data_IF_965728237617
#
_entry.id   IF_965728237617
#
_cell.length_a   1.000
_cell.length_b   1.000
_cell.length_c   1.000
_cell.angle_alpha   90.00
_cell.angle_beta   90.00
_cell.angle_gamma   90.00
#
_symmetry.space_group_name_H-M   'P 1'
#
loop_
_entity.id
_entity.type
_entity.pdbx_description
1 polymer ?
#
# COMPACT_ATOMS: atom_id res chain seq x y z
N UNK A 1 15.52 5.19 -3.67
CA UNK A 1 15.59 4.30 -2.53
C UNK A 1 16.76 4.17 -1.49
N UNK A 2 17.53 4.11 -2.01
CA UNK A 2 18.80 4.22 -0.45
C UNK A 2 18.56 5.08 0.18
N UNK A 3 18.26 6.25 0.55
CA UNK A 3 17.77 7.11 1.56
C UNK A 3 16.52 5.69 2.59
N UNK A 4 15.42 5.14 1.66
CA UNK A 4 14.77 4.52 2.66
C UNK A 4 14.83 3.28 2.97
N UNK A 5 15.99 2.21 2.26
CA UNK A 5 16.66 1.34 2.75
C UNK A 5 17.51 1.68 3.77
N UNK A 6 18.53 2.77 4.26
CA UNK A 6 18.69 3.15 5.24
C UNK A 6 18.13 3.65 6.22
N UNK A 7 17.23 4.05 5.92
CA UNK A 7 16.23 4.52 7.14
C UNK A 7 15.69 3.07 7.44
N UNK A 8 14.93 2.25 6.77
CA UNK A 8 14.64 1.10 7.04
C UNK A 8 15.75 0.23 8.33
N UNK A 9 17.06 0.47 8.05
CA UNK A 9 17.77 -0.03 8.64
C UNK A 9 18.50 0.78 10.29
N UNK A 10 18.18 1.85 9.83
CA UNK A 10 18.29 2.58 11.47
C UNK A 10 16.92 2.45 12.32
N UNK A 11 15.54 2.38 11.53
CA UNK A 11 15.17 1.80 12.36
C UNK A 11 14.67 0.48 12.79
N UNK A 12 15.31 -0.27 12.28
CA UNK A 12 15.80 -1.69 12.86
C UNK A 12 16.62 -1.80 13.45
N UNK A 13 17.43 -1.14 13.84
CA UNK A 13 18.62 -0.82 14.69
C UNK A 13 18.15 0.24 16.17
N UNK A 14 16.78 0.21 15.76
CA UNK A 14 16.06 1.36 17.18
C UNK A 14 16.87 2.96 17.32
N UNK A 15 17.52 3.24 16.03
CA UNK A 15 17.61 4.78 16.01
C UNK A 15 17.11 5.53 15.62
N UNK A 16 16.12 5.31 14.75
CA UNK A 16 14.92 5.91 14.45
C UNK A 16 13.64 5.30 14.77
N UNK A 17 12.62 6.46 14.75
CA UNK A 17 11.10 5.76 15.33
C UNK A 17 10.07 4.95 14.20
N UNK A 18 9.75 4.09 14.43
CA UNK A 18 8.60 3.50 13.10
C UNK A 18 7.79 3.76 12.43
N UNK A 19 7.33 5.46 12.98
CA UNK A 19 7.02 6.55 12.19
C UNK A 19 7.15 6.90 11.28
N UNK A 20 8.36 6.81 10.91
CA UNK A 20 9.35 7.87 10.01
C UNK A 20 9.41 7.25 8.47
N UNK A 21 8.88 5.74 8.67
CA UNK A 21 8.21 4.92 7.40
C UNK A 21 7.04 3.96 7.06
N UNK A 22 6.50 4.73 6.50
CA UNK A 22 4.48 4.47 6.46
C UNK A 22 4.83 3.40 5.45
N UNK A 23 3.69 2.53 4.73
CA UNK A 23 3.05 1.82 3.72
C UNK A 23 1.89 2.55 3.53
N UNK A 24 1.66 3.02 2.28
CA UNK A 24 -0.18 3.59 2.51
C UNK A 24 -0.71 2.76 1.03
N UNK A 25 -1.77 2.92 1.05
CA UNK A 25 -2.64 2.41 -0.02
C UNK A 25 -4.24 2.78 0.07
N UNK A 26 -4.92 3.59 -0.56
CA UNK A 26 -6.24 3.79 -0.43
C UNK A 26 -6.95 2.96 -1.76
N UNK A 27 -8.22 3.24 -1.55
CA UNK A 27 -9.49 2.69 -1.95
C UNK A 27 -10.30 3.97 -2.43
N UNK A 28 -9.80 4.35 -4.03
CA UNK A 28 -9.90 5.97 -4.19
C UNK A 28 -10.67 6.43 -5.86
N UNK A 29 -11.50 7.44 -5.97
CA UNK A 29 -11.95 7.09 -7.34
C UNK A 29 -11.11 8.29 -7.93
N UNK A 30 -9.96 7.87 -9.15
CA UNK A 30 -9.29 8.65 -9.76
C UNK A 30 -9.84 10.11 -10.06
N UNK A 31 -10.97 9.95 -10.86
CA UNK A 31 -11.91 11.48 -11.68
C UNK A 31 -12.11 12.11 -10.38
N UNK A 32 -12.35 11.57 -9.60
CA UNK A 32 -13.22 12.81 -8.45
C UNK A 32 -11.81 13.00 -7.82
N UNK A 33 -11.04 12.26 -7.44
CA UNK A 33 -10.12 12.40 -5.90
C UNK A 33 -10.63 12.07 -4.65
N UNK A 34 -11.99 11.48 -5.05
CA UNK A 34 -12.57 10.98 -3.69
C UNK A 34 -11.82 9.98 -3.16
N UNK A 35 -11.24 9.66 -1.87
CA UNK A 35 -10.85 8.60 -0.98
C UNK A 35 -12.16 8.00 -0.17
N UNK A 36 -12.14 6.73 0.09
CA UNK A 36 -13.08 6.24 0.57
C UNK A 36 -12.67 5.29 1.61
N UNK A 37 -11.27 5.02 1.46
CA UNK A 37 -11.06 3.90 2.53
C UNK A 37 -9.03 3.88 2.68
N UNK A 38 -8.75 4.18 3.91
CA UNK A 38 -7.20 4.20 3.96
C UNK A 38 -6.82 3.14 4.58
N UNK A 39 -5.67 2.91 4.06
CA UNK A 39 -4.96 1.48 4.98
C UNK A 39 -3.52 1.73 5.01
N UNK A 40 -3.13 2.21 6.10
CA UNK A 40 -1.95 2.41 6.45
C UNK A 40 -1.30 0.98 7.44
N UNK A 41 0.25 0.88 7.30
CA UNK A 41 1.00 0.06 8.31
C UNK A 41 2.07 0.55 8.46
N UNK A 42 2.84 0.42 9.47
CA UNK A 42 4.31 1.03 10.11
C UNK A 42 5.40 -0.41 8.96
N UNK A 43 6.91 0.46 9.39
CA UNK A 43 8.06 -1.03 9.01
C UNK A 43 7.77 -2.18 9.64
N UNK A 44 7.15 -2.38 10.93
CA UNK A 44 6.93 -3.88 10.95
C UNK A 44 5.85 -4.87 10.32
N UNK A 45 4.98 -3.74 9.41
CA UNK A 45 3.43 -4.39 8.89
C UNK A 45 2.34 -4.00 10.30
N UNK A 46 3.04 -3.72 11.06
CA UNK A 46 1.90 -3.18 12.20
C UNK A 46 0.35 -2.00 11.79
N UNK A 47 -0.84 -2.35 11.77
CA UNK A 47 -1.31 -1.77 11.55
C UNK A 47 -1.43 -0.18 12.07
N UNK A 48 -1.17 0.81 11.36
CA UNK A 48 -1.80 2.17 12.01
C UNK A 48 -2.92 2.43 11.77
N UNK A 49 -3.36 2.40 10.42
CA UNK A 49 -4.77 2.79 10.03
C UNK A 49 -5.43 2.13 9.04
N UNK A 50 -6.75 1.56 9.44
CA UNK A 50 -7.92 1.24 9.16
C UNK A 50 -9.20 1.86 8.80
N UNK A 51 -9.73 2.31 8.33
CA UNK A 51 -10.83 3.43 8.24
C UNK A 51 -11.19 3.75 7.02
N UNK A 52 -12.96 3.75 6.94
CA UNK A 52 -13.21 4.83 5.59
C UNK A 52 -13.34 6.42 6.27
N UNK A 53 -13.42 7.23 4.81
CA UNK A 53 -13.57 8.20 5.33
C UNK A 53 -15.01 9.04 5.45
N UNK A 54 -14.73 9.79 6.13
CA UNK A 54 -16.53 10.21 6.18
C UNK A 54 -15.74 12.19 5.99
N UNK A 55 -16.72 12.57 4.63
CA UNK A 55 -16.56 13.88 4.38
C UNK A 55 -17.54 14.58 5.01
N UNK A 56 -17.27 15.97 5.05
CA UNK A 56 -18.06 17.38 5.48
C UNK A 56 -18.99 17.49 4.35
N UNK A 57 -19.75 17.81 4.46
CA UNK A 57 -20.91 18.60 3.34
C UNK A 57 -20.40 19.75 2.74
N UNK A 58 -19.44 20.41 2.87
CA UNK A 58 -18.42 21.41 1.65
C UNK A 58 -17.96 20.94 1.11
N UNK A 59 -17.11 19.87 1.35
CA UNK A 59 -16.26 19.37 0.71
C UNK A 59 -17.10 17.73 -0.68
N UNK A 60 -18.03 17.28 0.05
CA UNK A 60 -18.60 16.57 -0.49
C UNK A 60 -19.38 17.13 -1.50
N UNK A 61 -19.80 18.36 -1.51
CA UNK A 61 -20.67 19.56 -2.65
C UNK A 61 -19.62 19.75 -3.26
N UNK A 62 -18.63 19.89 -3.08
CA UNK A 62 -17.71 20.52 -4.46
C UNK A 62 -16.96 19.70 -4.99
N UNK A 63 -16.82 18.10 -4.80
CA UNK A 63 -16.54 17.20 -6.00
C UNK A 63 -17.92 16.50 -6.32
N UNK A 64 -18.97 17.18 -5.79
CA UNK A 64 -20.71 16.88 -6.64
C UNK A 64 -20.41 17.50 -7.75
N UNK A 65 -20.38 18.63 -7.65
CA UNK A 65 -20.47 20.27 -8.61
C UNK A 65 -19.07 19.84 -9.86
N UNK A 66 -18.30 19.25 -9.63
CA UNK A 66 -17.54 19.01 -10.72
C UNK A 66 -18.03 17.21 -11.09
N UNK A 67 -18.28 16.27 -10.60
CA UNK A 67 -18.64 15.58 -11.04
C UNK A 67 -19.74 15.15 -11.90
N UNK A 68 -19.21 14.46 -13.13
CA UNK A 68 -19.95 14.00 -14.20
C UNK A 68 -20.75 12.49 -13.40
N UNK A 69 -21.52 12.53 -14.32
CA UNK A 69 -22.76 11.00 -13.90
C UNK A 69 -22.06 9.61 -14.08
N UNK A 70 -21.06 9.68 -14.66
CA UNK A 70 -19.67 8.13 -15.07
C UNK A 70 -19.13 8.45 -13.35
N UNK A 71 -18.41 9.50 -13.05
CA UNK A 71 -17.82 10.10 -11.98
C UNK A 71 -18.65 9.12 -10.91
N UNK A 72 -20.20 9.54 -10.76
CA UNK A 72 -20.94 8.90 -9.54
C UNK A 72 -21.19 7.66 -9.58
N UNK A 73 -21.03 7.40 -10.76
CA UNK A 73 -21.34 5.67 -10.88
C UNK A 73 -20.30 4.68 -10.79
N UNK A 74 -18.96 5.66 -10.80
CA UNK A 74 -18.11 5.02 -10.19
C UNK A 74 -17.71 4.99 -8.74
N UNK A 75 -17.50 6.35 -7.98
CA UNK A 75 -18.17 6.19 -6.73
C UNK A 75 -19.17 5.36 -6.06
N UNK A 76 -20.21 4.78 -6.50
CA UNK A 76 -21.11 4.11 -6.18
C UNK A 76 -20.34 2.48 -6.17
N UNK A 77 -19.49 2.24 -7.47
CA UNK A 77 -19.14 0.75 -7.22
C UNK A 77 -17.92 0.90 -6.01
N UNK A 78 -17.00 1.59 -6.53
CA UNK A 78 -16.13 2.05 -5.28
C UNK A 78 -16.58 1.61 -3.89
N UNK A 79 -17.55 2.42 -3.67
CA UNK A 79 -18.08 2.58 -2.17
C UNK A 79 -18.96 1.12 -1.80
N UNK A 80 -19.29 0.11 -2.73
CA UNK A 80 -20.23 -1.10 -2.76
C UNK A 80 -18.63 -1.75 -2.59
N UNK A 81 -17.89 -1.47 -2.90
CA UNK A 81 -16.45 -2.66 -2.46
C UNK A 81 -15.93 -2.46 -0.91
N UNK A 82 -15.47 -0.77 -0.99
CA UNK A 82 -15.25 -0.57 0.78
C UNK A 82 -16.39 -1.16 1.70
N UNK A 83 -17.54 -1.26 1.23
CA UNK A 83 -18.45 -1.29 2.35
C UNK A 83 -18.55 -3.59 2.56
N UNK A 84 -17.68 -4.27 1.54
CA UNK A 84 -17.57 -5.39 1.59
C UNK A 84 -16.78 -5.92 2.72
N UNK A 85 -15.83 -5.05 2.56
CA UNK A 85 -14.91 -5.50 3.88
C UNK A 85 -14.46 -4.74 5.18
N UNK A 86 -14.55 -5.40 6.06
CA UNK A 86 -14.24 -4.61 7.49
C UNK A 86 -12.93 -3.71 7.93
N UNK A 87 -13.37 -2.40 8.02
CA UNK A 87 -12.34 -1.90 8.36
C UNK A 87 -12.33 -1.36 10.35
N UNK A 88 -11.44 -1.87 10.49
CA UNK A 88 -11.44 -2.00 12.38
C UNK A 88 -11.53 -0.59 13.09
N UNK A 89 -10.95 -0.07 12.58
CA UNK A 89 -11.61 1.82 13.35
C UNK A 89 -12.65 2.13 13.08
N UNK A 90 -13.74 1.48 11.73
CA UNK A 90 -14.78 2.54 11.13
C UNK A 90 -14.98 3.46 10.11
N UNK A 91 -15.47 4.36 10.14
CA UNK A 91 -15.69 5.41 9.33
C UNK A 91 -15.11 7.14 10.18
N UNK A 92 -14.04 7.55 9.81
CA UNK A 92 -13.41 8.63 10.76
C UNK A 92 -14.19 10.12 9.71
N UNK A 93 -13.91 10.69 10.38
CA UNK A 93 -13.52 12.47 9.57
C UNK A 93 -11.92 12.65 9.32
N UNK A 94 -12.09 13.62 8.38
CA UNK A 94 -10.80 14.40 8.54
C UNK A 94 -9.75 14.62 9.25
N UNK A 95 -10.39 15.20 10.55
CA UNK A 95 -9.72 15.58 11.75
C UNK A 95 -9.77 14.29 12.55
N UNK A 96 -9.91 13.47 12.50
CA UNK A 96 -10.25 12.01 13.28
C UNK A 96 -8.92 11.10 13.08
N UNK A 97 -8.38 11.25 11.37
CA UNK A 97 -7.47 10.85 10.74
C UNK A 97 -6.31 11.77 11.23
N UNK A 98 -6.29 13.26 10.88
CA UNK A 98 -5.29 13.66 11.10
C UNK A 98 -5.00 13.99 12.58
N UNK A 99 -5.40 13.58 13.92
CA UNK A 99 -5.19 13.54 15.35
C UNK A 99 -4.70 11.95 15.53
N UNK A 100 -5.13 10.99 14.51
CA UNK A 100 -4.80 9.86 14.89
C UNK A 100 -2.89 9.35 14.24
N UNK A 101 -2.45 10.43 13.03
CA UNK A 101 -1.28 10.21 12.56
C UNK A 101 -0.20 11.19 13.13
N UNK A 102 -0.50 12.23 14.21
CA UNK A 102 0.19 13.01 14.84
C UNK A 102 -0.07 12.30 16.16
N UNK A 103 -0.84 11.49 16.67
CA UNK A 103 -0.87 10.55 17.95
C UNK A 103 0.57 9.90 17.36
N UNK A 104 0.54 9.66 16.21
CA UNK A 104 1.53 8.17 16.18
C UNK A 104 2.65 9.05 15.53
N UNK A 105 2.97 9.84 15.69
CA UNK A 105 4.44 10.31 15.07
C UNK A 105 4.78 10.51 13.68
N UNK A 106 3.65 10.36 13.17
CA UNK A 106 3.88 11.14 11.90
C UNK A 106 4.40 12.63 11.52
N UNK A 107 4.87 12.68 10.69
CA UNK A 107 5.57 14.16 10.83
C UNK A 107 5.55 14.59 8.77
N UNK A 108 6.13 15.97 8.66
CA UNK A 108 5.91 16.37 7.24
C UNK A 108 8.08 15.71 7.21
N UNK A 109 8.63 15.05 7.52
CA UNK A 109 9.43 14.37 7.49
C UNK A 109 9.67 12.87 7.42
N UNK A 110 8.74 12.36 7.49
CA UNK A 110 8.24 10.82 7.02
C UNK A 110 8.07 10.64 5.73
N UNK A 111 8.84 9.06 5.60
CA UNK A 111 8.58 8.40 4.42
C UNK A 111 7.69 8.03 4.31
N UNK A 112 6.55 8.24 2.96
CA UNK A 112 5.92 6.64 2.60
C UNK A 112 6.51 5.97 1.20
N UNK A 113 5.97 4.46 1.75
CA UNK A 113 5.75 3.94 0.36
C UNK A 113 4.45 3.32 -0.04
N UNK A 114 4.30 3.49 -1.55
CA UNK A 114 3.56 2.96 -2.05
C UNK A 114 3.63 2.42 -3.09
N UNK A 115 2.85 1.24 -3.41
CA UNK A 115 2.87 -0.08 -4.43
C UNK A 115 2.50 0.69 -5.67
N UNK A 116 2.40 1.83 -6.75
CA UNK A 116 1.85 2.41 -7.90
C UNK A 116 3.49 2.88 -8.36
N UNK A 117 3.05 3.57 -9.43
CA UNK A 117 3.73 4.04 -10.53
C UNK A 117 4.26 5.98 -10.39
N UNK A 118 3.07 5.87 -9.46
CA UNK A 118 3.36 7.59 -8.81
C UNK A 118 3.09 7.31 -7.29
N UNK A 119 2.91 8.91 -6.54
CA UNK A 119 2.32 9.03 -5.38
C UNK A 119 1.00 8.76 -5.07
N UNK A 120 0.04 8.65 -5.93
CA UNK A 120 -1.26 9.07 -5.97
C UNK A 120 -1.71 8.57 -4.56
N UNK A 121 -1.86 7.73 -3.73
CA UNK A 121 -2.06 7.44 -2.77
C UNK A 121 -1.86 8.65 -1.27
N UNK A 122 -0.84 8.90 -1.57
CA UNK A 122 -0.56 10.23 -0.63
C UNK A 122 -0.99 11.44 -0.75
N UNK A 123 -0.89 11.83 -2.26
CA UNK A 123 -1.37 13.19 -2.63
C UNK A 123 -2.67 13.38 -2.45
N UNK A 124 -3.66 12.09 -2.86
CA UNK A 124 -5.05 11.99 -2.61
C UNK A 124 -5.27 11.99 -0.68
N UNK A 125 -4.86 11.02 -0.05
CA UNK A 125 -4.87 11.99 1.34
C UNK A 125 -4.84 13.06 1.78
N UNK A 126 -3.24 13.53 1.31
CA UNK A 126 -3.57 14.68 1.77
C UNK A 126 -4.41 16.22 1.08
N UNK A 127 -4.74 15.94 -0.25
CA UNK A 127 -5.72 16.45 -0.47
C UNK A 127 -6.52 16.70 -0.12
N UNK A 128 -7.33 15.20 0.60
CA UNK A 128 -8.70 15.48 1.49
C UNK A 128 -8.19 16.18 2.62
N UNK A 129 -7.34 15.55 3.72
CA UNK A 129 -6.98 16.05 4.40
C UNK A 129 -7.21 17.96 4.80
N UNK A 130 -6.30 18.47 3.51
CA UNK A 130 -6.38 19.60 3.41
C UNK A 130 -7.60 20.15 3.32
N UNK A 131 -8.66 19.90 1.90
CA UNK A 131 -9.94 20.18 1.46
C UNK A 131 -10.30 19.89 2.94
N UNK A 132 -10.16 19.52 4.25
CA UNK A 132 -11.42 19.27 5.04
C UNK A 132 -10.73 19.95 6.26
N UNK A 133 -9.41 20.84 5.85
CA UNK A 133 -8.98 22.44 7.04
C UNK A 133 -7.60 21.65 7.70
N UNK A 134 -7.64 20.36 7.33
CA UNK A 134 -6.44 20.08 8.05
C UNK A 134 -5.20 19.71 6.99
N UNK A 135 -4.46 20.91 7.63
CA UNK A 135 -2.91 21.39 6.87
C UNK A 135 -1.72 20.70 7.31
N UNK A 136 -0.81 20.53 6.60
CA UNK A 136 0.29 20.02 7.02
C UNK A 136 0.56 18.47 8.09
N UNK A 137 -0.06 17.79 7.67
CA UNK A 137 -0.57 16.35 8.44
C UNK A 137 0.82 15.68 7.84
N UNK A 138 0.59 15.33 6.43
CA UNK A 138 1.47 14.64 5.38
C UNK A 138 2.17 15.44 4.95
N UNK A 139 3.80 14.40 5.13
CA UNK A 139 4.68 15.18 3.79
C UNK A 139 3.94 15.19 2.37
N UNK A 140 5.10 16.08 1.91
CA UNK A 140 5.09 16.46 0.49
C UNK A 140 6.17 14.91 -0.07
N UNK A 141 4.54 15.26 -1.83
CA UNK A 141 5.14 14.09 -2.69
C UNK A 141 6.47 13.21 -2.63
N UNK A 142 7.36 14.29 -2.53
CA UNK A 142 9.16 14.00 -3.12
C UNK A 142 9.10 13.01 -1.68
N UNK A 143 8.52 13.09 -1.25
CA UNK A 143 8.72 11.81 0.56
C UNK A 143 7.98 10.62 0.04
N UNK A 144 6.90 10.61 -0.78
CA UNK A 144 6.88 9.25 -1.06
C UNK A 144 7.35 8.86 -2.38
N UNK A 145 7.47 7.22 -1.90
CA UNK A 145 8.28 6.77 -3.08
C UNK A 145 7.67 4.87 -3.64
N UNK A 146 7.04 5.28 -4.82
CA UNK A 146 6.09 4.59 -6.08
C UNK A 146 7.57 3.43 -6.27
N UNK A 147 6.89 1.97 -6.01
CA UNK A 147 7.81 0.59 -5.46
C UNK A 147 7.82 0.16 -7.21
N UNK A 148 6.83 0.23 -7.34
CA UNK A 148 6.37 -0.37 -9.00
C UNK A 148 8.09 0.18 -10.29
N UNK A 149 8.34 1.24 -10.49
CA UNK A 149 9.38 1.85 -11.04
C UNK A 149 10.81 0.90 -10.76
N UNK A 150 11.24 0.74 -9.54
CA UNK A 150 12.04 -0.10 -8.74
C UNK A 150 11.61 -1.53 -9.40
N UNK A 151 11.31 -1.90 -9.06
CA UNK A 151 10.57 -3.37 -9.61
C UNK A 151 10.85 -3.59 -10.99
N UNK A 152 10.30 -3.09 -12.06
CA UNK A 152 10.20 -3.10 -13.53
C UNK A 152 11.37 -2.84 -14.20
N UNK A 153 12.31 -1.66 -13.08
CA UNK A 153 13.79 -1.55 -14.02
C UNK A 153 14.81 -2.98 -13.49
N UNK A 154 14.59 -3.67 -12.17
CA UNK A 154 15.32 -4.97 -11.78
C UNK A 154 14.85 -5.78 -12.95
N UNK A 155 13.35 -6.20 -13.18
CA UNK A 155 13.05 -7.17 -14.29
C UNK A 155 13.40 -6.85 -15.48
N UNK A 156 14.44 -5.97 -15.77
CA UNK A 156 14.95 -5.27 -17.27
C UNK A 156 13.73 -5.92 -18.85
N UNK A 157 12.46 -5.51 -18.05
CA UNK A 157 11.62 -5.96 -18.86
C UNK A 157 11.27 -7.31 -19.65
N UNK A 158 11.41 -8.39 -18.48
CA UNK A 158 10.81 -9.83 -18.48
C UNK A 158 9.57 -9.76 -18.65
N UNK A 159 9.74 -10.53 -20.03
CA UNK A 159 8.23 -10.66 -20.64
C UNK A 159 7.98 -12.48 -20.35
N UNK A 160 6.39 -12.50 -20.35
CA UNK A 160 6.19 -13.57 -20.54
C UNK A 160 6.21 -14.36 -21.63
N UNK A 161 5.82 -15.57 -21.98
CA UNK A 161 5.97 -16.36 -23.21
C UNK A 161 5.34 -15.81 -24.40
N UNK A 162 3.87 -15.33 -23.96
CA UNK A 162 3.18 -14.42 -24.74
C UNK A 162 3.67 -12.84 -25.35
N UNK A 163 4.61 -12.93 -25.15
CA UNK A 163 5.54 -11.63 -24.72
C UNK A 163 4.56 -9.87 -24.39
N UNK A 164 3.99 -10.51 -23.64
CA UNK A 164 3.53 -9.51 -22.67
C UNK A 164 4.89 -9.23 -21.42
N UNK A 165 4.19 -7.82 -20.68
CA UNK A 165 4.98 -7.41 -19.39
C UNK A 165 4.79 -8.47 -18.45
N UNK A 166 5.72 -8.62 -17.02
CA UNK A 166 5.53 -9.59 -16.59
C UNK A 166 4.08 -8.33 -15.36
N UNK A 167 3.19 -8.90 -14.78
CA UNK A 167 2.57 -8.16 -14.56
C UNK A 167 2.84 -7.63 -12.83
N UNK A 168 3.10 -6.56 -12.17
CA UNK A 168 4.02 -6.08 -11.17
C UNK A 168 2.42 -5.58 -10.49
N UNK A 169 0.78 -6.87 -10.53
CA UNK A 169 0.00 -6.08 -9.63
C UNK A 169 0.17 -7.13 -8.24
N UNK A 170 -0.14 -6.48 -7.08
CA UNK A 170 -0.54 -7.36 -5.88
C UNK A 170 -0.81 -8.66 -5.91
N UNK A 171 -2.04 -8.88 -6.34
CA UNK A 171 -2.91 -10.27 -6.68
C UNK A 171 -2.22 -11.18 -7.48
N UNK A 172 -0.69 -10.60 -8.22
CA UNK A 172 -0.19 -11.98 -8.77
C UNK A 172 1.48 -11.90 -8.14
N UNK A 173 1.85 -10.97 -7.86
CA UNK A 173 2.75 -10.91 -7.55
C UNK A 173 3.51 -10.99 -6.09
N UNK A 174 2.33 -10.78 -4.87
CA UNK A 174 2.19 -11.70 -3.45
C UNK A 174 2.29 -12.70 -3.45
N UNK A 175 1.25 -13.52 -4.08
CA UNK A 175 1.26 -15.12 -4.39
C UNK A 175 2.47 -15.90 -4.39
N UNK A 176 3.19 -15.27 -5.74
CA UNK A 176 3.92 -15.59 -5.96
C UNK A 176 5.49 -15.91 -4.69
N UNK A 177 5.37 -14.70 -4.55
CA UNK A 177 6.70 -14.56 -3.24
C UNK A 177 6.40 -15.01 -1.93
N UNK A 178 5.03 -14.94 -1.85
CA UNK A 178 4.84 -15.61 -0.08
C UNK A 178 4.25 -16.60 -0.14
N UNK A 179 3.85 -16.68 -1.19
CA UNK A 179 2.93 -18.07 -1.02
C UNK A 179 1.13 -18.42 -1.14
N UNK A 180 0.37 -18.41 -1.44
CA UNK A 180 -1.54 -18.91 -1.52
C UNK A 180 -2.00 -18.54 -0.37
N UNK A 181 -1.01 -19.82 0.82
CA UNK A 181 -1.74 -19.81 2.09
C UNK A 181 -1.33 -18.94 2.76
N UNK A 182 -0.48 -17.46 2.57
CA UNK A 182 -0.49 -16.37 3.34
C UNK A 182 -1.65 -15.53 3.85
N UNK A 183 -1.94 -15.80 4.74
CA UNK A 183 -3.16 -14.52 5.45
C UNK A 183 -3.92 -13.33 4.49
N UNK A 184 -3.20 -12.79 3.75
CA UNK A 184 -3.25 -11.86 2.58
C UNK A 184 -3.20 -11.87 1.67
N UNK A 185 -3.20 -13.26 0.98
CA UNK A 185 -2.98 -13.22 -0.37
C UNK A 185 -4.51 -13.75 -0.86
N UNK A 186 -4.96 -13.11 -1.82
CA UNK A 186 -6.73 -12.67 -2.41
C UNK A 186 -7.44 -12.10 -1.95
N UNK A 187 -7.18 -10.80 -0.40
CA UNK A 187 -8.00 -9.99 0.16
C UNK A 187 -7.52 -8.50 -0.09
N UNK A 188 -6.94 -8.51 -1.72
CA UNK A 188 -6.95 -7.35 -2.77
C UNK A 188 -7.88 -6.46 -2.29
N UNK A 189 -7.91 -5.33 -3.03
CA UNK A 189 -8.99 -4.11 -2.40
C UNK A 189 -9.73 -3.82 -0.96
N UNK A 190 -8.43 -3.95 -0.21
CA UNK A 190 -9.25 -3.52 1.41
C UNK A 190 -7.85 -2.75 1.36
N UNK A 191 -7.43 -1.51 1.62
CA UNK A 191 -6.10 -0.77 1.74
C UNK A 191 -5.37 -1.33 2.49
N UNK A 192 -5.85 -1.26 3.76
CA UNK A 192 -5.04 -2.24 4.93
C UNK A 192 -3.81 -2.94 4.26
N UNK A 193 -4.86 -4.49 3.77
CA UNK A 193 -4.44 -5.75 3.11
C UNK A 193 -2.82 -5.16 2.17
N UNK A 194 -3.49 -4.55 1.31
CA UNK A 194 -2.85 -3.47 0.12
C UNK A 194 -1.13 -3.08 0.56
N UNK A 195 -1.57 -2.11 1.46
CA UNK A 195 -0.62 -1.45 2.10
C UNK A 195 0.15 -2.49 2.67
N UNK A 196 0.10 -3.21 3.74
CA UNK A 196 0.58 -4.86 4.19
C UNK A 196 1.58 -5.66 3.78
N UNK A 197 0.68 -6.02 2.49
CA UNK A 197 1.67 -6.92 1.49
C UNK A 197 2.26 -5.75 0.43
N UNK A 198 1.99 -4.76 0.32
CA UNK A 198 3.38 -3.81 -0.36
C UNK A 198 4.74 -3.79 0.88
N UNK A 199 4.33 -3.46 1.92
CA UNK A 199 5.52 -3.73 3.21
C UNK A 199 6.76 -5.32 2.87
N UNK A 200 5.96 -6.41 3.12
CA UNK A 200 6.27 -7.84 2.57
C UNK A 200 7.16 -7.44 0.95
N UNK A 201 6.36 -7.08 0.58
CA UNK A 201 7.47 -6.68 -1.08
C UNK A 201 8.71 -6.03 -1.49
N UNK A 202 8.33 -4.58 -0.09
CA UNK A 202 9.67 -4.00 0.27
C UNK A 202 10.75 -4.47 1.04
N UNK A 203 10.16 -5.63 1.65
CA UNK A 203 11.18 -6.51 2.83
C UNK A 203 12.16 -7.31 1.91
N UNK A 204 11.43 -8.14 0.89
CA UNK A 204 11.26 -8.79 -0.71
C UNK A 204 12.50 -8.17 -1.59
N UNK A 205 12.04 -6.51 -1.71
CA UNK A 205 12.87 -6.08 -2.81
C UNK A 205 14.21 -5.67 -2.18
N UNK A 206 14.54 -5.35 -0.83
CA UNK A 206 15.78 -4.63 -0.11
C UNK A 206 16.57 -6.11 -0.20
N UNK A 207 16.19 -7.53 -0.12
CA UNK A 207 17.19 -8.54 -0.34
C UNK A 207 17.45 -8.92 -1.56
N UNK A 208 16.64 -9.02 -2.73
CA UNK A 208 16.94 -8.88 -3.90
C UNK A 208 17.68 -7.81 -4.60
N UNK A 209 17.68 -6.74 -3.71
CA UNK A 209 19.21 -5.20 -4.32
C UNK A 209 20.53 -6.07 -3.67
N UNK A 210 21.07 -6.91 -2.38
CA UNK A 210 21.94 -7.59 -2.42
C UNK A 210 22.32 -8.90 -3.57
N UNK A 211 23.54 -8.62 -3.67
CA UNK A 211 23.88 -10.11 -4.74
C UNK A 211 23.76 -10.76 -4.03
N UNK A 212 23.79 -11.41 -4.95
CA UNK A 212 23.32 -13.31 -4.98
C UNK A 212 24.14 -13.41 -3.84
N UNK A 213 25.37 -13.59 -3.78
CA UNK A 213 26.23 -14.31 -2.86
C UNK A 213 25.96 -13.47 -1.05
N UNK A 214 25.47 -12.22 -1.22
CA UNK A 214 25.25 -11.49 0.33
C UNK A 214 24.00 -12.01 0.30
N UNK A 215 23.66 -12.43 0.17
CA UNK A 215 21.50 -13.08 0.81
C UNK A 215 21.87 -13.96 1.72
N UNK A 216 20.55 -14.07 2.84
CA UNK A 216 20.55 -14.61 3.71
C UNK A 216 20.25 -15.90 3.44
N UNK A 217 20.96 -17.53 3.62
CA UNK A 217 20.65 -18.14 3.52
C UNK A 217 18.87 -18.49 3.87
N UNK A 218 18.22 -19.62 2.40
CA UNK A 218 16.95 -19.45 3.10
C UNK A 218 15.68 -18.23 3.08
N UNK A 219 16.84 -17.37 2.28
CA UNK A 219 15.58 -15.79 2.34
C UNK A 219 14.47 -16.20 1.71
N UNK A 220 13.92 -16.46 1.10
CA UNK A 220 12.62 -16.91 0.34
C UNK A 220 11.91 -17.57 1.09
N UNK A 221 12.58 -18.50 2.13
CA UNK A 221 11.60 -19.76 2.83
C UNK A 221 11.29 -18.49 3.89
N UNK A 222 12.52 -17.84 4.28
CA UNK A 222 11.75 -16.98 6.00
C UNK A 222 11.00 -16.19 5.40
N UNK A 223 10.39 -15.88 3.95
CA UNK A 223 9.00 -14.93 3.49
C UNK A 223 7.54 -15.70 3.66
N UNK A 224 8.19 -16.87 3.18
CA UNK A 224 6.97 -17.94 2.71
C UNK A 224 6.47 -18.24 4.55
N UNK A 225 6.59 -18.64 5.67
CA UNK A 225 6.75 -18.47 6.72
C UNK A 225 6.24 -17.53 7.66
N UNK A 226 5.06 -17.73 7.35
CA UNK A 226 4.03 -16.37 8.25
C UNK A 226 4.00 -17.01 10.07
N UNK A 227 4.84 -16.46 10.39
CA UNK A 227 4.89 -16.75 12.15
C UNK A 227 3.64 -16.94 13.21
N UNK A 228 2.84 -16.14 12.41
CA UNK A 228 1.06 -15.80 12.57
C UNK A 228 0.35 -16.83 11.95
N UNK A 229 0.86 -17.38 11.42
CA UNK A 229 -0.08 -18.87 10.27
C UNK A 229 0.65 -20.11 10.67
N UNK A 230 -0.60 -20.91 11.41
CA UNK A 230 -0.26 -22.04 11.73
C UNK A 230 0.19 -23.23 10.17
N UNK A 231 0.08 -22.77 9.04
CA UNK A 231 -0.07 -23.21 8.19
C UNK A 231 1.19 -22.94 7.25
N UNK A 232 2.01 -23.83 6.55
CA UNK A 232 2.80 -23.95 6.52
C UNK A 232 3.04 -23.07 4.78
N UNK A 233 3.48 -22.19 4.84
CA UNK A 233 2.98 -21.64 3.08
C UNK A 233 3.58 -22.33 2.03
N UNK A 234 3.19 -23.73 1.55
CA UNK A 234 3.78 -24.26 0.64
C UNK A 234 3.16 -24.59 -0.51
N UNK A 235 2.60 -23.72 -1.16
CA UNK A 235 2.48 -23.33 -2.11
C UNK A 235 1.91 -22.18 -2.90
N UNK A 236 3.83 -21.84 -3.36
CA UNK A 236 4.12 -20.74 -4.76
C UNK A 236 3.06 -20.80 -5.37
N UNK A 237 2.41 -20.17 -5.97
CA UNK A 237 1.61 -20.04 -7.35
C UNK A 237 2.73 -19.70 -8.21
N UNK A 238 2.23 -21.61 -8.92
CA UNK A 238 2.93 -20.73 -10.08
C UNK A 238 2.66 -20.04 -11.14
N UNK A 239 3.99 -19.51 -12.28
CA UNK A 239 3.25 -18.20 -12.87
C UNK A 239 2.37 -18.48 -14.07
N UNK A 240 2.30 -19.76 -14.34
CA UNK A 240 1.22 -20.60 -15.32
C UNK A 240 0.01 -20.56 -14.45
N UNK A 241 -0.31 -20.48 -13.02
CA UNK A 241 -1.33 -19.94 -12.49
C UNK A 241 -2.65 -18.84 -12.79
N UNK A 242 -1.68 -17.98 -13.17
CA UNK A 242 -2.31 -16.74 -13.74
C UNK A 242 -2.55 -16.61 -14.68
N UNK A 243 -2.00 -17.47 -15.70
CA UNK A 243 -2.30 -17.10 -17.62
C UNK A 243 -3.81 -17.90 -17.97
N UNK A 244 -4.53 -18.58 -16.72
CA UNK A 244 -5.69 -19.39 -17.71
C UNK A 244 -6.61 -18.59 -17.23
N UNK A 245 -6.64 -17.05 -16.52
CA UNK A 245 -7.58 -16.27 -16.36
C UNK A 245 -7.40 -14.92 -16.54
N UNK A 246 -6.68 -14.52 -17.25
CA UNK A 246 -6.66 -13.13 -17.93
C UNK A 246 -6.53 -12.45 -19.35
#
# INVERSE_FOLDING_TARGET
MGKVLALMDSIKAGKSPASALGFVDLEYNIFTGRVFEIGMCDTYGTKTMDCRTLYGSEALRAISQTSSTADLNMDRMIMSSVKAHYCTQGSRTAKQVADELKRQGISQEAYFIAWHFHTDDLSRLREWLESEGEYGVLPPNSQCIPLIPYFQRNLQGAKLSNNKRFPLTLPILFPIMMGTDHVLAGRNHHALVDAQQQQFMMAIFRVLCLSPQNRPDGWLEQFSQDPSSHRPGLRQAFLESFWEGS
#
